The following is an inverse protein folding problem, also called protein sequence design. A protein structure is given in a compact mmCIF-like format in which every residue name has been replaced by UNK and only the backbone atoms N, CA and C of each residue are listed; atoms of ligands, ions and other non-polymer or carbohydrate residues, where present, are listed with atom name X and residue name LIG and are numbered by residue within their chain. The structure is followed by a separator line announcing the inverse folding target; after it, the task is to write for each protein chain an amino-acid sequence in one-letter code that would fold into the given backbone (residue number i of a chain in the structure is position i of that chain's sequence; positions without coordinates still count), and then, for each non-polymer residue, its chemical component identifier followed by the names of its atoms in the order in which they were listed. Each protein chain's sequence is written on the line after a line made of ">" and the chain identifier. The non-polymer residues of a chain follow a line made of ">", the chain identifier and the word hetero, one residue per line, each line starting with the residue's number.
data_IF_826137011259
#
_entry.id   IF_826137011259
#
_cell.length_a   1.000
_cell.length_b   1.000
_cell.length_c   1.000
_cell.angle_alpha   90.00
_cell.angle_beta   90.00
_cell.angle_gamma   90.00
#
_symmetry.space_group_name_H-M   'P 1'
#
loop_
_entity.id
_entity.type
_entity.pdbx_description
1 polymer ?
#
# COMPACT_ATOMS: atom_id res chain seq x y z
N UNK A 1 10.97 0.76 -19.13
CA UNK A 1 10.03 0.34 -20.58
C UNK A 1 8.77 -0.06 -19.45
N UNK A 2 7.99 0.70 -19.49
CA UNK A 2 6.88 0.21 -18.66
C UNK A 2 6.05 -0.55 -19.48
N UNK A 3 6.01 -1.58 -18.83
CA UNK A 3 5.31 -2.83 -19.84
C UNK A 3 3.39 -3.20 -19.77
N UNK A 4 3.03 -2.28 -20.13
CA UNK A 4 1.84 -3.01 -20.61
C UNK A 4 1.05 -3.13 -19.97
N UNK A 5 0.65 -3.28 -18.02
CA UNK A 5 0.09 -3.63 -17.55
C UNK A 5 -1.63 -2.72 -17.62
N UNK A 6 -2.12 -3.09 -18.66
CA UNK A 6 -3.41 -2.76 -19.15
C UNK A 6 -4.03 -3.95 -18.52
N UNK A 7 -5.39 -3.81 -17.83
CA UNK A 7 -5.92 -5.28 -17.09
C UNK A 7 -6.82 -5.36 -18.71
N UNK A 8 -6.48 -6.67 -18.88
CA UNK A 8 -6.68 -7.66 -20.37
C UNK A 8 -8.29 -7.99 -20.52
N UNK A 9 -8.72 -8.07 -19.32
CA UNK A 9 -10.23 -9.01 -18.79
C UNK A 9 -10.94 -8.12 -17.59
N UNK A 10 -12.17 -8.25 -18.13
CA UNK A 10 -13.07 -7.37 -16.38
C UNK A 10 -12.78 -8.65 -15.15
N UNK A 11 -12.22 -9.80 -15.14
CA UNK A 11 -11.58 -10.41 -14.30
C UNK A 11 -10.21 -9.55 -13.54
N UNK A 12 -9.70 -9.46 -14.20
CA UNK A 12 -8.25 -8.68 -14.23
C UNK A 12 -8.94 -7.05 -13.70
N UNK A 13 -9.86 -6.58 -13.88
CA UNK A 13 -10.09 -5.84 -13.56
C UNK A 13 -10.78 -5.71 -12.12
N UNK A 14 -11.46 -6.59 -12.08
CA UNK A 14 -12.24 -7.27 -10.71
C UNK A 14 -10.86 -7.77 -9.76
N UNK A 15 -9.90 -8.53 -10.12
CA UNK A 15 -8.70 -8.86 -9.33
C UNK A 15 -8.04 -7.56 -8.62
N UNK A 16 -7.81 -6.24 -9.85
CA UNK A 16 -7.81 -5.17 -9.38
C UNK A 16 -8.42 -4.16 -8.55
N UNK A 17 -9.97 -3.93 -8.34
CA UNK A 17 -10.95 -3.51 -8.14
C UNK A 17 -11.48 -4.22 -6.54
N UNK A 18 -11.03 -5.79 -6.42
CA UNK A 18 -11.19 -6.34 -5.38
C UNK A 18 -10.14 -5.62 -4.21
N UNK A 19 -8.94 -5.36 -4.75
CA UNK A 19 -7.98 -5.09 -3.91
C UNK A 19 -8.06 -3.10 -3.48
N UNK A 20 -9.67 -2.94 -3.59
CA UNK A 20 -9.68 -1.51 -4.06
C UNK A 20 -11.42 -1.14 -3.37
N UNK A 21 -11.59 -1.32 -2.19
CA UNK A 21 -12.60 -0.53 -1.43
C UNK A 21 -12.17 0.43 -0.20
N UNK A 22 -12.71 1.82 -0.57
CA UNK A 22 -11.60 3.16 0.29
C UNK A 22 -10.42 2.98 0.91
N UNK A 23 -9.92 4.41 0.75
CA UNK A 23 -8.56 5.17 1.44
C UNK A 23 -7.55 4.32 2.34
N UNK A 24 -8.36 3.15 3.02
CA UNK A 24 -7.27 1.88 3.80
C UNK A 24 -6.48 1.17 2.81
N UNK A 25 -6.59 1.27 1.18
CA UNK A 25 -6.15 0.77 0.02
C UNK A 25 -4.58 0.70 0.06
N UNK A 26 -3.68 1.78 0.50
CA UNK A 26 -2.33 1.77 0.61
C UNK A 26 -1.61 1.30 1.64
N UNK A 27 -2.45 0.50 2.62
CA UNK A 27 -2.29 0.25 3.64
C UNK A 27 -0.98 -1.21 3.05
N UNK A 28 -1.57 -2.28 2.46
CA UNK A 28 -0.97 -3.30 2.05
C UNK A 28 0.19 -2.65 1.38
N UNK A 29 0.48 -1.73 -0.27
CA UNK A 29 1.43 -1.67 -0.88
C UNK A 29 2.35 -0.90 0.16
N UNK A 30 2.08 0.06 1.06
CA UNK A 30 2.74 0.68 1.86
C UNK A 30 3.87 -0.48 2.87
N UNK A 31 3.30 -0.92 3.32
CA UNK A 31 3.75 -2.27 4.63
C UNK A 31 4.78 -3.64 3.24
N UNK A 32 4.14 -3.59 2.37
CA UNK A 32 4.93 -4.52 1.39
C UNK A 32 6.29 -3.95 0.99
N UNK A 33 6.09 -2.14 0.52
CA UNK A 33 7.45 -1.33 0.42
C UNK A 33 8.46 -1.45 1.71
N UNK A 34 7.83 -1.08 2.75
CA UNK A 34 8.67 -1.41 4.01
C UNK A 34 9.34 -2.30 4.01
N UNK A 35 8.73 -3.50 3.99
CA UNK A 35 9.45 -4.89 4.36
C UNK A 35 10.21 -5.28 3.01
N UNK A 36 9.98 -4.52 1.84
CA UNK A 36 10.89 -5.21 0.21
C UNK A 36 12.12 -3.85 0.99
N UNK A 37 12.14 -3.00 1.57
CA UNK A 37 13.53 -1.89 1.74
C UNK A 37 14.46 -2.58 2.96
N UNK A 38 13.85 -3.27 3.78
CA UNK A 38 14.21 -4.27 5.00
C UNK A 38 15.01 -5.55 4.85
N UNK A 39 16.19 -5.25 5.02
CA UNK A 39 17.04 -6.53 4.57
C UNK A 39 16.72 -7.94 5.80
N UNK A 40 16.62 -7.19 6.70
CA UNK A 40 16.23 -8.11 7.76
C UNK A 40 14.41 -7.90 8.29
N UNK A 41 13.59 -8.92 8.71
CA UNK A 41 12.72 -9.10 9.41
C UNK A 41 12.13 -7.95 10.15
N UNK A 42 11.42 -7.21 10.13
CA UNK A 42 10.64 -5.85 11.00
C UNK A 42 9.38 -6.58 11.65
N UNK A 43 9.71 -5.80 13.18
CA UNK A 43 8.82 -5.85 14.36
C UNK A 43 7.44 -4.73 13.52
N UNK A 44 6.33 -5.74 13.85
CA UNK A 44 5.23 -5.24 13.71
C UNK A 44 4.90 -3.77 14.17
N UNK A 45 5.54 -3.25 15.24
CA UNK A 45 5.01 -2.05 15.65
C UNK A 45 6.11 -0.91 14.93
N UNK A 46 7.42 -1.45 14.69
CA UNK A 46 8.09 -1.23 14.23
C UNK A 46 7.63 -0.50 12.35
N UNK A 47 6.95 -1.30 11.59
CA UNK A 47 6.18 -1.18 10.60
C UNK A 47 5.34 -0.37 10.85
N UNK A 48 4.48 0.26 11.67
CA UNK A 48 3.24 0.85 12.39
C UNK A 48 3.71 1.74 12.38
N UNK A 49 5.14 2.54 12.96
CA UNK A 49 6.06 4.04 13.31
C UNK A 49 6.37 4.29 11.75
N UNK A 50 7.00 3.37 11.02
CA UNK A 50 7.44 3.84 9.52
C UNK A 50 6.20 4.07 8.36
N UNK A 51 5.49 3.11 8.87
CA UNK A 51 3.90 3.48 7.78
C UNK A 51 3.29 5.03 7.98
N UNK A 52 3.56 5.65 9.40
CA UNK A 52 3.37 6.67 10.00
C UNK A 52 3.67 7.93 8.84
N UNK A 53 4.93 7.89 8.55
CA UNK A 53 6.21 8.70 7.38
C UNK A 53 5.37 8.38 5.98
N UNK A 54 5.12 7.31 5.44
CA UNK A 54 4.53 7.28 4.14
C UNK A 54 3.73 8.39 3.37
N UNK A 55 3.92 8.47 2.20
CA UNK A 55 2.97 9.72 1.66
C UNK A 55 1.47 9.34 1.95
N UNK A 56 0.81 8.37 1.90
CA UNK A 56 -0.26 7.82 1.64
C UNK A 56 -0.95 9.09 3.40
N UNK A 57 0.18 8.68 4.18
CA UNK A 57 -0.66 8.91 5.60
C UNK A 57 -0.22 10.32 5.93
N UNK A 58 -0.20 11.19 5.08
CA UNK A 58 0.15 12.48 5.35
C UNK A 58 0.69 13.20 6.66
N UNK A 59 1.22 12.69 7.44
CA UNK A 59 1.93 12.90 8.28
C UNK A 59 1.18 12.30 9.46
N UNK A 60 -0.33 12.03 9.18
CA UNK A 60 -1.31 11.03 10.76
C UNK A 60 -0.62 9.93 10.40
N UNK A 61 -0.36 9.58 12.12
CA UNK A 61 -0.39 8.39 12.37
C UNK A 61 -1.07 7.04 11.60
N UNK A 62 -1.03 6.03 11.21
CA UNK A 62 -2.37 4.75 10.96
C UNK A 62 -2.92 4.78 12.13
N UNK A 63 -3.80 4.03 11.80
CA UNK A 63 -4.51 3.16 13.09
C UNK A 63 -3.23 2.00 13.31
N UNK A 64 -3.13 1.49 14.57
CA UNK A 64 -1.96 0.23 14.47
C UNK A 64 -2.53 -0.65 14.44
N UNK A 65 -4.20 -1.07 14.83
CA UNK A 65 -4.96 -2.01 14.77
C UNK A 65 -5.52 -2.51 13.18
N UNK A 66 -5.36 -1.37 12.42
CA UNK A 66 -5.84 -1.45 10.73
C UNK A 66 -3.95 -2.28 10.36
N UNK A 67 -3.07 -1.30 11.05
CA UNK A 67 -1.89 -1.94 10.39
C UNK A 67 -2.06 -3.75 10.66
N UNK A 68 -2.07 -4.02 12.06
CA UNK A 68 -2.07 -5.17 12.34
C UNK A 68 -3.10 -6.36 12.01
N UNK A 69 -3.81 -5.52 11.35
CA UNK A 69 -4.78 -6.16 10.69
C UNK A 69 -4.47 -6.72 9.10
N UNK A 70 -4.22 -5.39 8.41
CA UNK A 70 -3.17 -6.17 7.26
C UNK A 70 -2.45 -6.84 7.43
N UNK A 71 -1.70 -6.85 8.31
CA UNK A 71 -0.20 -7.71 8.31
C UNK A 71 -0.79 -9.59 8.44
N UNK A 72 -2.12 -9.28 9.08
CA UNK A 72 -2.64 -10.85 9.52
C UNK A 72 -3.26 -11.33 8.12
N UNK A 73 -3.94 -10.31 7.45
CA UNK A 73 -4.49 -10.83 6.18
C UNK A 73 -3.32 -10.87 5.27
N UNK A 74 -2.02 -10.24 4.92
CA UNK A 74 -1.06 -10.62 4.38
C UNK A 74 -0.37 -11.88 4.34
N UNK A 75 -0.27 -12.68 5.52
CA UNK A 75 0.26 -13.32 6.05
C UNK A 75 -0.82 -14.78 5.69
N UNK A 76 -1.55 -14.73 5.62
CA UNK A 76 -3.00 -16.13 5.76
C UNK A 76 -2.94 -15.85 3.93
N UNK A 77 -2.48 -14.99 3.41
CA UNK A 77 -2.53 -14.73 1.64
C UNK A 77 -1.14 -14.94 1.48
N UNK A 78 -0.25 -15.61 2.10
CA UNK A 78 1.34 -15.61 1.80
C UNK A 78 2.03 -14.70 1.41
N UNK A 79 1.67 -13.25 1.28
CA UNK A 79 2.52 -12.22 1.16
C UNK A 79 3.75 -12.26 2.09
N UNK A 80 3.63 -11.89 3.16
CA UNK A 80 4.36 -12.30 4.26
C UNK A 80 4.69 -13.46 5.30
N UNK A 81 5.57 -13.73 5.54
CA UNK A 81 5.92 -14.97 6.91
C UNK A 81 5.80 -14.23 8.34
N UNK A 82 5.75 -14.67 9.27
CA UNK A 82 6.06 -13.97 10.71
C UNK A 82 6.62 -14.89 11.55
N UNK A 83 7.63 -14.75 12.29
CA UNK A 83 7.90 -15.16 13.09
C UNK A 83 8.11 -14.66 14.70
N UNK A 84 8.23 -15.47 16.23
CA UNK A 84 8.18 -14.91 17.18
C UNK A 84 9.17 -14.54 17.60
N UNK A 85 9.99 -13.45 17.93
CA UNK A 85 10.99 -13.25 18.57
C UNK A 85 11.13 -13.31 20.24
N UNK A 86 11.34 -14.42 20.90
CA UNK A 86 11.06 -14.56 22.63
C UNK A 86 12.57 -13.53 23.20
N UNK A 87 12.82 -13.08 23.52
CA UNK A 87 14.33 -12.20 24.01
C UNK A 87 14.02 -13.02 25.70
N UNK A 88 15.11 -13.15 26.17
CA UNK A 88 15.61 -13.49 27.61
C UNK A 88 14.28 -12.80 28.52
N UNK A 89 14.46 -11.72 27.97
CA UNK A 89 14.05 -10.60 29.05
C UNK A 89 13.14 -9.61 28.14
N UNK A 90 11.64 -9.79 28.64
CA UNK A 90 10.92 -8.35 27.86
C UNK A 90 9.55 -9.98 27.43
N UNK A 91 9.05 -8.90 26.53
CA UNK A 91 7.58 -9.37 25.82
C UNK A 91 8.09 -10.10 24.49
N UNK A 92 7.55 -11.25 23.66
CA UNK A 92 7.19 -11.46 23.06
C UNK A 92 7.27 -11.04 21.85
N UNK A 93 8.05 -10.44 20.79
CA UNK A 93 7.60 -10.22 19.29
C UNK A 93 7.62 -10.97 18.11
N UNK A 94 6.66 -10.36 17.67
CA UNK A 94 6.38 -10.71 16.20
C UNK A 94 7.30 -10.01 15.13
N UNK A 95 8.06 -10.43 14.41
CA UNK A 95 8.65 -10.13 13.27
C UNK A 95 7.98 -10.81 11.83
N UNK A 96 8.50 -9.59 11.06
CA UNK A 96 7.48 -10.04 9.38
C UNK A 96 8.73 -10.22 8.78
N UNK A 97 8.63 -11.15 7.28
CA UNK A 97 9.22 -11.05 6.42
C UNK A 97 8.70 -11.00 4.78
N UNK A 98 9.35 -10.20 4.05
CA UNK A 98 8.18 -10.41 2.88
C UNK A 98 9.02 -11.22 1.79
N UNK A 99 7.48 -12.40 1.46
CA UNK A 99 7.80 -13.25 0.76
C UNK A 99 8.16 -13.43 -1.11
N UNK A 100 8.82 -14.22 -1.96
CA UNK A 100 8.56 -13.94 -3.25
C UNK A 100 7.31 -13.79 -3.79
N UNK A 101 5.99 -14.20 -3.52
CA UNK A 101 5.02 -13.91 -3.44
C UNK A 101 4.51 -12.36 -3.07
N UNK A 102 5.16 -11.87 -2.08
CA UNK A 102 4.65 -10.47 -1.62
C UNK A 102 5.36 -9.58 -2.08
N UNK A 103 6.74 -10.12 -2.78
CA UNK A 103 7.51 -9.52 -4.20
C UNK A 103 6.89 -8.75 -5.20
N UNK A 104 6.08 -10.05 -5.90
CA UNK A 104 5.14 -10.16 -7.09
C UNK A 104 4.03 -9.22 -7.09
N UNK A 105 3.30 -9.50 -5.68
CA UNK A 105 2.05 -8.61 -5.65
C UNK A 105 3.01 -7.18 -5.11
N UNK A 106 3.98 -6.56 -4.95
CA UNK A 106 4.22 -5.36 -4.63
C UNK A 106 4.29 -4.51 -5.98
N UNK A 107 5.39 -5.70 -7.12
CA UNK A 107 5.11 -5.45 -8.45
C UNK A 107 3.77 -5.31 -9.19
N UNK A 108 2.96 -5.90 -8.54
CA UNK A 108 1.29 -5.72 -9.35
C UNK A 108 1.01 -4.12 -8.89
N UNK A 109 1.69 -3.92 -7.81
CA UNK A 109 1.10 -2.48 -7.20
C UNK A 109 1.85 -1.31 -7.73
N UNK A 110 2.90 -1.41 -8.30
CA UNK A 110 3.75 -0.58 -8.77
C UNK A 110 2.73 0.04 -10.07
N UNK A 111 2.19 -1.31 -11.03
CA UNK A 111 1.53 -1.22 -12.36
C UNK A 111 -0.05 -0.45 -11.74
N UNK A 112 -0.73 -0.97 -10.56
CA UNK A 112 -1.84 -0.74 -10.01
C UNK A 112 -1.64 0.99 -9.77
N UNK A 113 -0.98 1.57 -9.25
CA UNK A 113 -0.90 2.71 -8.46
C UNK A 113 -1.25 3.48 -9.72
N UNK A 114 -0.22 3.57 -10.86
CA UNK A 114 0.19 4.26 -11.76
C UNK A 114 -1.29 4.00 -12.71
N UNK A 115 -1.92 3.66 -12.87
CA UNK A 115 -3.53 2.99 -13.55
C UNK A 115 -4.18 3.93 -12.67
N UNK A 116 -4.23 4.27 -11.24
CA UNK A 116 -4.86 4.85 -10.31
C UNK A 116 -4.41 6.10 -10.67
N UNK A 117 -3.14 6.29 -10.64
CA UNK A 117 -2.15 7.90 -10.95
C UNK A 117 -3.77 8.68 -12.21
N UNK A 118 -3.97 7.70 -13.31
CA UNK A 118 -4.33 8.23 -13.96
C UNK A 118 -5.91 8.50 -14.01
N UNK A 119 -6.47 7.63 -13.56
CA UNK A 119 -7.83 7.12 -13.31
C UNK A 119 -8.38 8.56 -12.46
N UNK A 120 -7.67 9.02 -11.28
CA UNK A 120 -7.85 10.30 -10.11
C UNK A 120 -7.33 11.48 -11.39
N UNK A 121 -6.54 11.65 -11.98
CA UNK A 121 -6.48 12.99 -12.77
C UNK A 121 -7.70 13.04 -14.23
N UNK A 122 -7.95 11.62 -14.54
CA UNK A 122 -9.27 12.08 -15.12
C UNK A 122 -10.22 12.23 -14.46
N UNK A 123 -11.04 11.67 -13.53
CA UNK A 123 -11.79 11.92 -12.85
C UNK A 123 -12.05 13.34 -11.97
N UNK A 124 -10.59 13.80 -11.88
CA UNK A 124 -10.47 15.37 -11.14
C UNK A 124 -10.76 16.57 -12.35
N UNK A 125 -10.10 16.51 -13.55
CA UNK A 125 -10.61 16.87 -14.45
C UNK A 125 -12.27 17.06 -15.15
N UNK A 126 -12.50 15.97 -15.05
CA UNK A 126 -14.36 15.63 -15.14
C UNK A 126 -15.04 16.79 -13.86
N UNK A 127 -14.44 16.43 -12.93
CA UNK A 127 -15.01 17.32 -11.58
C UNK A 127 -14.84 18.35 -11.76
N UNK A 128 -13.76 18.52 -12.42
CA UNK A 128 -13.40 20.66 -12.85
C UNK A 128 -14.20 21.15 -13.50
N UNK A 129 -14.16 20.66 -14.65
CA UNK A 129 -15.06 20.63 -15.64
C UNK A 129 -16.53 21.38 -15.75
N UNK A 130 -17.28 19.86 -15.04
CA UNK A 130 -18.31 20.07 -14.61
C UNK A 130 -19.03 21.12 -13.67
N UNK A 131 -18.08 21.51 -13.06
CA UNK A 131 -17.85 22.58 -12.22
C UNK A 131 -17.26 24.01 -12.70
N UNK A 132 -16.32 24.08 -14.15
CA UNK A 132 -16.25 25.31 -14.55
C UNK A 132 -15.03 25.86 -13.64
N UNK A 133 -14.17 24.79 -13.24
CA UNK A 133 -13.23 25.34 -12.50
C UNK A 133 -11.50 25.20 -13.53
N UNK A 134 -10.99 25.82 -13.26
CA UNK A 134 -10.06 25.91 -14.01
C UNK A 134 -8.51 25.33 -13.84
N UNK A 135 -8.21 23.68 -13.70
CA UNK A 135 -7.07 22.87 -13.25
C UNK A 135 -5.60 23.79 -13.22
N UNK A 136 -4.78 24.11 -12.26
CA UNK A 136 -3.09 23.95 -12.65
C UNK A 136 -2.69 22.82 -13.32
N UNK A 137 -1.52 22.96 -13.77
CA UNK A 137 -0.97 21.90 -14.47
C UNK A 137 -0.29 20.79 -13.56
N UNK A 138 0.09 21.49 -12.11
CA UNK A 138 0.37 20.57 -11.02
C UNK A 138 -0.25 20.86 -9.39
N UNK A 139 -0.84 20.36 -9.04
CA UNK A 139 -1.26 20.33 -7.68
C UNK A 139 -0.71 21.24 -6.54
N UNK A 140 -1.30 22.09 -6.44
CA UNK A 140 -0.40 23.28 -5.17
C UNK A 140 -1.57 22.35 -3.98
N UNK A 141 -0.28 21.48 -3.07
CA UNK A 141 -0.47 21.21 -1.52
C UNK A 141 0.40 22.63 -0.58
N UNK A 142 -0.06 23.05 0.21
CA UNK A 142 0.03 23.74 1.21
C UNK A 142 0.26 22.62 1.70
N UNK A 143 1.70 22.27 2.20
CA UNK A 143 1.93 21.87 3.43
C UNK A 143 2.38 22.48 4.94
#
# INVERSE_FOLDING_TARGET
>A
MWSSCHPKSDDDLKECAELGKSLNRLSQPTILTLLAQSETPLHGYIIVQQAASSPMFGGKKPDATGVYRALKRMEESGLVTSEWETPAEGSAKRLFKLTEKGRRCLRRWIDALACYELTLEELRKDAADALGIELPDAPTCSH
#
